data_IF_908642893412
#
_entry.id   IF_908642893412
#
_cell.length_a   1.000
_cell.length_b   1.000
_cell.length_c   1.000
_cell.angle_alpha   90.00
_cell.angle_beta   90.00
_cell.angle_gamma   90.00
#
_symmetry.space_group_name_H-M   'P 1'
#
loop_
_entity.id
_entity.type
_entity.pdbx_description
1 polymer ?
#
# COMPACT_ATOMS: atom_id res chain seq x y z
N UNK A 1 0.84 -1.64 2.29
CA UNK A 1 0.13 -1.64 2.99
C UNK A 1 -1.22 -1.16 2.82
N UNK A 2 -2.16 -2.27 3.98
CA UNK A 2 -3.40 -1.99 4.22
C UNK A 2 -4.12 -3.38 4.99
N UNK A 3 -4.73 -2.55 6.03
CA UNK A 3 -5.67 -3.51 6.60
C UNK A 3 -5.04 -3.61 7.97
N UNK A 4 -4.98 -3.32 9.03
CA UNK A 4 -4.68 -3.04 10.55
C UNK A 4 -5.53 -3.76 11.62
N UNK A 5 -4.84 -4.67 12.87
CA UNK A 5 -5.83 -4.77 13.99
C UNK A 5 -5.17 -4.60 14.75
N UNK A 6 -5.60 -3.90 15.86
CA UNK A 6 -4.39 -3.67 17.31
C UNK A 6 -3.97 -5.36 18.25
N UNK A 7 -2.70 -4.91 18.75
CA UNK A 7 -2.24 -6.17 19.45
C UNK A 7 -3.67 -6.85 20.59
N UNK A 8 -3.22 -7.80 20.83
CA UNK A 8 -4.24 -8.10 21.71
C UNK A 8 -3.52 -7.84 23.17
N UNK A 9 -4.49 -7.64 24.26
CA UNK A 9 -4.26 -7.44 25.38
C UNK A 9 -3.37 -8.59 26.41
N UNK A 10 -3.75 -9.48 25.90
CA UNK A 10 -2.92 -11.45 26.22
C UNK A 10 -2.68 -11.98 25.01
N UNK A 11 -1.54 -13.11 24.88
CA UNK A 11 -1.43 -13.87 23.56
C UNK A 11 -2.58 -14.58 23.14
N UNK A 12 -3.28 -15.01 23.83
CA UNK A 12 -4.86 -15.87 22.93
C UNK A 12 -5.70 -14.24 22.52
N UNK A 13 -5.55 -13.41 22.72
CA UNK A 13 -6.32 -12.13 21.89
C UNK A 13 -5.77 -11.61 20.93
N UNK A 14 -4.26 -11.74 21.01
CA UNK A 14 -3.41 -11.46 20.19
C UNK A 14 -3.42 -12.47 18.72
N UNK A 15 -3.25 -13.52 19.09
CA UNK A 15 -3.26 -14.62 18.42
C UNK A 15 -4.71 -14.52 17.65
N UNK A 16 -5.84 -14.62 18.04
CA UNK A 16 -7.14 -14.18 17.34
C UNK A 16 -6.94 -13.23 17.02
N UNK A 17 -6.30 -12.05 17.14
CA UNK A 17 -6.65 -10.63 16.11
C UNK A 17 -6.21 -10.84 14.93
N UNK A 18 -4.58 -11.75 15.23
CA UNK A 18 -3.66 -11.50 13.87
C UNK A 18 -4.26 -12.61 13.02
N UNK A 19 -5.03 -13.71 13.43
CA UNK A 19 -5.63 -14.69 12.46
C UNK A 19 -7.10 -14.05 12.16
N UNK A 20 -7.70 -13.35 12.37
CA UNK A 20 -8.64 -12.76 11.81
C UNK A 20 -8.54 -11.62 11.26
N UNK A 21 -7.34 -11.04 11.20
CA UNK A 21 -6.99 -10.00 10.00
C UNK A 21 -6.29 -10.86 8.63
N UNK A 22 -5.37 -11.79 9.18
CA UNK A 22 -5.08 -12.58 8.23
C UNK A 22 -5.73 -13.55 6.97
N UNK A 23 -7.37 -13.25 7.62
CA UNK A 23 -8.59 -14.14 6.88
C UNK A 23 -9.58 -13.30 6.41
N UNK A 24 -9.73 -12.35 7.08
CA UNK A 24 -10.64 -10.93 6.73
C UNK A 24 -10.58 -10.67 5.13
N UNK A 25 -11.90 -11.41 4.65
CA UNK A 25 -12.23 -11.14 2.84
C UNK A 25 -12.00 -9.62 2.76
N UNK A 26 -12.80 -8.81 3.17
CA UNK A 26 -12.45 -6.93 2.95
C UNK A 26 -11.60 -6.69 3.24
N UNK A 27 -10.31 -6.87 4.34
CA UNK A 27 -8.66 -6.10 4.20
C UNK A 27 -8.13 -6.74 3.43
N UNK A 28 -8.02 -8.45 2.66
CA UNK A 28 -7.50 -9.01 1.84
C UNK A 28 -7.97 -8.23 0.67
N UNK A 29 -8.99 -7.90 0.12
CA UNK A 29 -9.56 -7.71 -0.91
C UNK A 29 -9.01 -5.82 -0.83
N UNK A 30 -9.38 -5.36 -0.31
CA UNK A 30 -8.52 -3.82 -0.15
C UNK A 30 -6.89 -3.65 -0.58
N UNK A 31 -6.42 -4.63 -0.02
CA UNK A 31 -4.99 -4.66 0.48
C UNK A 31 -4.78 -5.17 -1.72
N UNK A 32 -5.22 -6.12 -1.89
CA UNK A 32 -5.07 -6.22 -3.38
C UNK A 32 -5.19 -5.43 -3.83
N UNK A 33 -6.36 -4.38 -4.02
CA UNK A 33 -6.41 -4.03 -4.47
C UNK A 33 -5.68 -2.35 -4.99
N UNK A 34 -4.94 -2.09 -3.79
CA UNK A 34 -3.33 -1.35 -3.41
C UNK A 34 -2.49 -1.86 -4.39
N UNK A 35 -2.31 -3.09 -4.40
CA UNK A 35 -1.15 -4.24 -4.71
C UNK A 35 -1.37 -3.79 -6.04
N UNK A 36 -2.29 -3.93 -7.13
CA UNK A 36 -3.09 -3.88 -8.21
C UNK A 36 -2.47 -2.67 -9.10
N UNK A 37 -3.04 -1.85 -8.01
CA UNK A 37 -2.42 0.23 -8.19
C UNK A 37 -1.41 0.19 -8.79
N UNK A 38 -0.69 -0.49 -7.62
CA UNK A 38 1.32 -0.06 -6.99
C UNK A 38 1.99 -1.08 -8.53
N UNK A 39 1.32 -2.30 -8.76
CA UNK A 39 1.97 -3.00 -9.55
C UNK A 39 1.80 -2.51 -11.20
N UNK A 40 0.56 -1.57 -11.60
CA UNK A 40 0.26 -1.02 -12.91
C UNK A 40 1.31 0.70 -12.60
N UNK A 41 1.60 0.97 -11.32
CA UNK A 41 2.28 2.34 -11.61
C UNK A 41 3.61 1.64 -11.65
N UNK A 42 4.42 0.43 -11.11
CA UNK A 42 5.53 0.04 -11.03
C UNK A 42 5.97 -0.26 -12.78
N UNK A 43 5.18 -0.87 -13.28
CA UNK A 43 5.22 -1.03 -14.63
C UNK A 43 5.40 -0.28 -15.98
N UNK A 44 4.76 0.79 -15.22
CA UNK A 44 5.83 2.04 -16.10
C UNK A 44 7.13 2.38 -16.25
N UNK A 45 7.79 1.72 -15.28
CA UNK A 45 9.46 2.59 -14.73
C UNK A 45 10.55 0.86 -14.85
N UNK A 46 9.55 0.05 -15.02
CA UNK A 46 9.89 -1.54 -14.59
C UNK A 46 10.41 -2.35 -16.02
N UNK A 47 11.40 -2.95 -16.23
CA UNK A 47 11.59 -4.16 -17.23
C UNK A 47 10.81 -4.92 -17.40
N UNK A 48 9.98 -5.16 -18.76
CA UNK A 48 8.92 -6.24 -18.97
C UNK A 48 9.14 -7.23 -18.49
N UNK A 49 7.50 -7.52 -17.97
CA UNK A 49 7.82 -8.98 -16.60
C UNK A 49 8.68 -9.05 -15.84
N UNK A 50 9.38 -7.95 -14.67
CA UNK A 50 9.64 -8.19 -14.03
C UNK A 50 9.08 -7.82 -13.05
N UNK A 51 7.93 -7.23 -12.99
CA UNK A 51 7.09 -6.91 -11.69
C UNK A 51 6.63 -8.24 -11.51
N UNK A 52 6.74 -8.14 -9.84
CA UNK A 52 6.55 -9.32 -9.38
C UNK A 52 6.20 -9.14 -7.57
N UNK A 53 4.81 -9.91 -7.49
CA UNK A 53 4.45 -10.20 -6.24
C UNK A 53 5.18 -11.23 -5.04
N UNK A 54 6.54 -10.71 -4.59
CA UNK A 54 6.97 -11.79 -3.60
C UNK A 54 6.42 -12.40 -2.55
N UNK A 55 5.50 -11.32 -1.30
CA UNK A 55 4.53 -11.45 -0.74
C UNK A 55 3.34 -10.90 -0.94
N UNK A 56 2.09 -11.32 -0.54
CA UNK A 56 0.54 -11.65 -0.46
C UNK A 56 0.25 -11.58 0.54
N UNK A 57 -0.40 -10.07 1.33
CA UNK A 57 -1.34 -10.19 2.73
C UNK A 57 -0.76 -10.99 3.66
N UNK A 58 0.73 -10.85 3.38
CA UNK A 58 1.31 -11.40 4.92
C UNK A 58 1.01 -10.68 6.22
N UNK A 59 0.91 -11.17 6.77
CA UNK A 59 0.53 -10.40 8.66
C UNK A 59 2.07 -9.97 9.44
N UNK A 60 3.10 -8.52 9.32
CA UNK A 60 3.48 -8.17 9.94
C UNK A 60 3.01 -7.95 11.56
N UNK A 61 4.04 -7.68 12.37
CA UNK A 61 4.03 -7.84 14.17
C UNK A 61 4.74 -6.48 14.32
N UNK A 62 3.71 -5.36 14.47
CA UNK A 62 4.38 -4.23 15.35
C UNK A 62 4.21 -3.65 17.05
N UNK A 63 4.54 -3.50 17.19
CA UNK A 63 4.61 -2.91 18.77
C UNK A 63 2.97 -2.60 19.24
N UNK A 64 2.23 -1.98 18.64
CA UNK A 64 0.95 -1.59 18.75
C UNK A 64 0.02 -2.40 17.70
N UNK A 65 -0.06 -3.00 16.76
CA UNK A 65 -0.72 -3.21 15.96
C UNK A 65 0.14 -4.71 15.49
N UNK A 66 -0.83 -5.16 14.61
CA UNK A 66 -0.37 -6.23 13.60
C UNK A 66 -0.84 -5.58 12.24
N UNK A 67 -0.31 -5.51 11.37
CA UNK A 67 -0.40 -4.76 9.94
C UNK A 67 0.00 -5.77 9.14
N UNK A 68 -1.39 -5.80 7.89
CA UNK A 68 -1.18 -6.49 7.02
C UNK A 68 -0.40 -5.91 4.98
N UNK A 69 0.57 -6.63 4.99
CA UNK A 69 1.77 -6.02 3.95
C UNK A 69 1.78 -6.78 3.06
N UNK A 70 2.07 -6.23 2.11
CA UNK A 70 2.30 -7.09 0.55
C UNK A 70 3.71 -6.29 0.01
N UNK A 71 4.34 -7.08 -0.52
CA UNK A 71 5.55 -6.83 -1.75
C UNK A 71 5.43 -7.12 -2.82
N UNK A 72 6.03 -5.96 -3.28
CA UNK A 72 5.93 -5.86 -4.41
C UNK A 72 7.36 -5.32 -5.27
N UNK A 73 8.31 -6.75 -6.21
CA UNK A 73 9.44 -5.92 -6.66
C UNK A 73 9.23 -6.02 -8.00
N UNK A 74 10.36 -5.49 -8.04
CA UNK A 74 11.02 -5.18 -10.09
C UNK A 74 12.28 -4.80 -10.53
N UNK A 75 12.44 -4.98 -11.61
CA UNK A 75 13.91 -3.89 -12.35
C UNK A 75 13.53 -3.15 -12.55
N UNK A 76 14.24 -2.10 -12.47
CA UNK A 76 13.77 -0.44 -13.04
C UNK A 76 14.45 -0.92 -14.61
N UNK A 77 13.63 -0.07 -15.57
CA UNK A 77 14.34 0.31 -16.73
C UNK A 77 15.43 0.81 -17.14
N UNK A 78 16.38 0.93 -17.74
CA UNK A 78 17.70 1.32 -17.88
C UNK A 78 17.78 3.24 -18.13
N UNK A 79 18.41 4.27 -17.71
CA UNK A 79 18.14 5.84 -17.85
C UNK A 79 17.55 6.21 -17.20
N UNK A 80 16.55 5.73 -16.22
CA UNK A 80 15.80 6.33 -15.37
C UNK A 80 16.30 7.09 -14.26
N UNK A 81 15.58 8.63 -14.27
CA UNK A 81 15.79 9.49 -13.18
C UNK A 81 15.06 9.37 -11.89
N UNK A 82 15.48 9.75 -10.62
CA UNK A 82 15.10 9.63 -9.65
C UNK A 82 13.72 10.36 -9.74
N UNK A 83 13.35 11.13 -10.63
CA UNK A 83 12.14 12.27 -11.00
C UNK A 83 11.12 10.75 -11.61
N UNK A 84 11.57 10.66 -12.54
CA UNK A 84 10.86 9.13 -13.31
C UNK A 84 10.15 8.53 -12.71
N UNK A 85 10.81 7.81 -11.51
CA UNK A 85 10.56 7.12 -10.28
C UNK A 85 9.57 7.74 -9.98
N UNK A 86 10.01 8.47 -9.15
CA UNK A 86 8.76 9.77 -8.31
C UNK A 86 7.45 10.21 -8.84
N UNK A 87 7.45 10.28 -10.27
CA UNK A 87 6.02 10.63 -11.03
C UNK A 87 5.62 9.61 -11.25
N UNK A 88 5.97 8.73 -11.20
CA UNK A 88 5.20 7.22 -11.96
C UNK A 88 4.65 6.83 -10.03
N UNK A 89 5.10 6.26 -9.01
CA UNK A 89 4.69 6.10 -8.13
C UNK A 89 3.89 6.97 -6.82
N UNK A 90 4.15 8.31 -7.09
CA UNK A 90 4.10 9.16 -6.37
C UNK A 90 2.55 10.09 -6.79
N UNK A 91 1.89 10.68 -5.61
CA UNK A 91 1.79 9.61 -4.14
C UNK A 91 1.00 8.21 -4.08
N UNK A 92 1.47 8.10 -3.36
CA UNK A 92 1.47 6.50 -2.84
C UNK A 92 -0.29 6.17 -3.11
N UNK A 93 -0.22 4.76 -3.68
CA UNK A 93 -1.59 4.43 -3.96
C UNK A 93 -2.60 4.05 -2.38
N UNK A 94 -1.47 3.44 -1.07
CA UNK A 94 -2.35 3.59 -0.42
C UNK A 94 -3.18 4.31 0.97
N UNK A 95 -2.95 5.61 0.60
CA UNK A 95 -3.04 7.02 1.30
C UNK A 95 -3.80 8.14 0.09
N UNK A 96 -4.30 7.70 -0.98
CA UNK A 96 -4.90 8.09 -1.67
C UNK A 96 -6.14 7.27 -2.07
N UNK A 97 -5.93 6.05 -3.05
CA UNK A 97 -6.86 5.26 -3.08
C UNK A 97 -6.91 5.16 -4.52
N UNK A 98 -7.90 4.05 -5.31
CA UNK A 98 -8.27 3.81 -7.02
C UNK A 98 -9.53 4.19 -7.21
N UNK A 99 -9.52 4.74 -8.41
CA UNK A 99 -8.40 5.07 -9.44
C UNK A 99 -7.89 6.37 -8.89
N UNK A 100 -6.76 6.03 -8.68
CA UNK A 100 -5.57 7.73 -8.08
C UNK A 100 -6.23 8.77 -8.30
N UNK A 101 -6.67 9.26 -9.38
CA UNK A 101 -6.95 10.55 -10.32
C UNK A 101 -8.30 10.95 -9.83
N UNK A 102 -9.17 10.23 -10.08
CA UNK A 102 -10.00 10.42 -10.05
C UNK A 102 -10.10 10.43 -7.62
N UNK A 103 -10.08 9.53 -6.88
CA UNK A 103 -9.86 9.63 -5.56
C UNK A 103 -9.06 11.05 -5.12
N UNK A 104 -8.14 11.49 -5.53
CA UNK A 104 -7.41 12.80 -5.64
C UNK A 104 -8.50 14.04 -5.73
N UNK A 105 -8.80 13.96 -6.81
CA UNK A 105 -10.18 15.14 -6.91
C UNK A 105 -11.08 15.25 -6.10
N UNK A 106 -11.67 13.94 -6.06
CA UNK A 106 -12.56 13.99 -4.50
C UNK A 106 -11.98 14.51 -3.05
N UNK A 107 -10.63 13.52 -2.74
CA UNK A 107 -9.86 14.66 -1.58
C UNK A 107 -9.59 15.87 -1.93
N UNK A 108 -9.66 16.42 -3.20
CA UNK A 108 -9.17 17.73 -3.01
C UNK A 108 -10.62 18.48 -2.89
N UNK A 109 -11.51 18.32 -2.91
CA UNK A 109 -13.00 18.58 -2.84
C UNK A 109 -13.53 18.37 -1.39
N UNK A 110 -13.17 17.31 -0.74
CA UNK A 110 -13.79 16.94 0.80
C UNK A 110 -13.01 17.68 1.84
N UNK A 111 -11.40 17.69 1.65
CA UNK A 111 -10.77 18.01 2.91
C UNK A 111 -10.32 19.90 2.74
N UNK A 112 -10.39 20.60 3.82
CA UNK A 112 -10.81 21.72 4.13
C UNK A 112 -9.34 22.46 3.37
N UNK A 113 -8.57 22.19 3.30
CA UNK A 113 -7.17 22.42 3.34
C UNK A 113 -5.85 21.43 2.15
N UNK A 114 -5.08 21.93 1.71
CA UNK A 114 -3.86 21.17 1.24
C UNK A 114 -3.14 20.33 2.25
N UNK A 115 -2.43 18.73 2.12
CA UNK A 115 -1.94 17.79 2.74
C UNK A 115 -0.82 17.95 3.65
N UNK A 116 -0.11 19.07 2.43
CA UNK A 116 1.46 19.79 2.72
C UNK A 116 2.33 18.54 2.81
N UNK A 117 3.32 18.44 3.53
CA UNK A 117 4.11 16.96 4.06
C UNK A 117 3.50 16.04 4.29
N UNK A 118 1.79 15.94 4.85
CA UNK A 118 1.17 14.95 5.20
C UNK A 118 0.93 13.78 4.31
N UNK A 119 1.26 12.76 4.32
CA UNK A 119 1.18 11.54 3.37
C UNK A 119 2.19 12.28 2.28
N UNK A 120 3.00 13.03 2.35
CA UNK A 120 4.59 12.81 1.15
C UNK A 120 5.21 12.21 1.44
N UNK A 121 6.48 12.39 0.89
CA UNK A 121 7.81 11.58 1.22
C UNK A 121 9.14 12.34 1.64
N UNK A 122 9.89 11.92 2.41
CA UNK A 122 10.67 12.54 3.10
C UNK A 122 12.14 12.00 2.24
#
# INVERSE_FOLDING_TARGET
MKGTVARGINDAQDFRNKHWLANDSKNRSENMMIVNLLRNDMGRISELGSVTVSKLCDIEQYSTVWQMTSTIESQLKKDLSLFDIFNALFPCGSITGAPKISTMSIINQLEPSPRGVYLGSI
#
